data_IF_765298748708
#
_entry.id   IF_765298748708
#
_cell.length_a   1.000
_cell.length_b   1.000
_cell.length_c   1.000
_cell.angle_alpha   90.00
_cell.angle_beta   90.00
_cell.angle_gamma   90.00
#
_symmetry.space_group_name_H-M   'P 1'
#
loop_
_entity.id
_entity.type
_entity.pdbx_description
1 polymer ?
#
# COMPACT_ATOMS: atom_id res chain seq x y z
N UNK A 1 -5.19 5.61 -1.76
CA UNK A 1 -6.71 4.03 -1.00
C UNK A 1 -7.98 4.42 -1.68
N UNK A 2 -8.86 2.97 -1.91
CA UNK A 2 -9.71 2.80 -2.22
C UNK A 2 -10.28 2.87 -1.27
N UNK A 3 -11.93 3.54 -0.48
CA UNK A 3 -12.76 3.06 0.26
C UNK A 3 -13.62 2.98 0.22
N UNK A 4 -14.37 1.96 0.79
CA UNK A 4 -15.58 1.79 0.81
C UNK A 4 -16.65 2.38 2.01
N UNK A 5 -17.49 3.18 1.65
CA UNK A 5 -17.88 4.12 2.28
C UNK A 5 -18.97 3.03 3.24
N UNK A 6 -19.78 3.39 4.49
CA UNK A 6 -20.36 2.90 5.13
C UNK A 6 -22.29 3.43 4.72
N UNK A 7 -23.12 2.55 4.74
CA UNK A 7 -24.71 3.06 4.06
C UNK A 7 -24.70 3.96 4.66
N UNK A 8 -25.38 5.05 4.01
CA UNK A 8 -25.64 6.28 4.04
C UNK A 8 -24.37 7.72 4.47
N UNK A 9 -23.73 7.17 4.39
CA UNK A 9 -22.05 7.87 4.15
C UNK A 9 -21.76 8.80 3.22
N UNK A 10 -21.93 10.34 2.93
CA UNK A 10 -20.96 10.45 1.70
C UNK A 10 -20.20 10.59 1.77
N UNK A 11 -19.46 11.34 0.70
CA UNK A 11 -18.04 11.39 0.34
C UNK A 11 -17.45 12.54 1.12
N UNK A 12 -18.35 13.69 1.14
CA UNK A 12 -18.48 14.67 2.15
C UNK A 12 -18.26 14.47 3.41
N UNK A 13 -19.31 13.43 3.95
CA UNK A 13 -19.09 13.49 5.28
C UNK A 13 -17.97 13.10 5.80
N UNK A 14 -17.42 11.97 5.23
CA UNK A 14 -15.74 10.61 5.38
C UNK A 14 -15.04 11.94 4.87
N UNK A 15 -14.58 12.68 4.07
CA UNK A 15 -14.22 14.00 4.48
C UNK A 15 -13.50 15.08 5.19
N UNK A 16 -15.27 15.27 6.19
CA UNK A 16 -15.24 16.02 6.89
C UNK A 16 -14.70 15.36 8.20
N UNK A 17 -15.26 14.29 8.58
CA UNK A 17 -14.28 13.30 9.48
C UNK A 17 -12.66 13.35 9.24
N UNK A 18 -12.54 13.54 8.08
CA UNK A 18 -10.95 13.17 7.97
C UNK A 18 -10.42 14.55 8.45
N UNK A 19 -10.75 15.50 7.99
CA UNK A 19 -10.90 17.09 8.25
C UNK A 19 -10.44 17.55 9.89
N UNK A 20 -11.85 16.68 10.56
CA UNK A 20 -11.67 16.88 11.98
C UNK A 20 -10.74 16.11 12.97
N UNK A 21 -10.19 15.07 11.85
CA UNK A 21 -8.78 14.45 12.70
C UNK A 21 -9.03 12.78 12.69
N UNK A 22 -10.24 12.55 12.00
CA UNK A 22 -10.72 10.98 12.00
C UNK A 22 -9.47 10.49 10.81
N UNK A 23 -8.37 9.60 11.09
CA UNK A 23 -8.14 8.44 9.95
C UNK A 23 -8.79 7.57 9.33
N UNK A 24 -9.73 7.03 10.10
CA UNK A 24 -10.91 6.07 10.24
C UNK A 24 -11.65 6.28 10.11
N UNK A 25 -12.73 6.96 9.86
CA UNK A 25 -13.89 7.83 10.01
C UNK A 25 -14.89 6.64 10.20
N UNK A 26 -15.56 6.12 11.33
CA UNK A 26 -16.31 4.69 11.75
C UNK A 26 -16.96 4.20 10.58
N UNK A 27 -17.36 3.34 10.37
CA UNK A 27 -18.09 2.60 9.54
C UNK A 27 -17.05 2.67 8.08
N UNK A 28 -16.03 3.18 7.51
CA UNK A 28 -15.72 3.32 6.44
C UNK A 28 -14.21 1.80 6.50
N UNK A 29 -14.60 1.46 5.15
CA UNK A 29 -13.49 -0.07 5.20
C UNK A 29 -12.43 0.40 4.04
N UNK A 30 -11.05 0.70 4.58
CA UNK A 30 -10.09 0.38 3.63
C UNK A 30 -9.27 -0.81 2.57
N UNK A 31 -9.98 -0.57 1.59
CA UNK A 31 -9.21 -2.00 0.48
C UNK A 31 -8.66 -1.87 -0.06
N UNK A 32 -7.21 -1.17 0.82
CA UNK A 32 -6.07 -1.28 0.16
C UNK A 32 -5.63 -0.01 -1.11
N UNK A 33 -4.59 -0.06 -1.94
CA UNK A 33 -3.91 0.99 -2.77
C UNK A 33 -2.74 0.78 -3.15
N UNK A 34 -2.25 1.72 -3.94
CA UNK A 34 -1.35 1.74 -4.26
C UNK A 34 -0.23 2.41 -3.08
N UNK A 35 0.54 2.19 -2.77
CA UNK A 35 1.43 2.52 -1.60
C UNK A 35 2.42 4.04 -2.00
N UNK A 36 3.43 4.31 -1.16
CA UNK A 36 3.97 5.99 -2.26
C UNK A 36 4.75 5.46 -3.45
N UNK A 37 4.63 6.43 -4.12
CA UNK A 37 5.22 6.55 -5.63
C UNK A 37 5.61 7.98 -5.89
N UNK A 38 6.77 7.60 -6.25
CA UNK A 38 7.35 8.72 -6.90
C UNK A 38 7.08 9.51 -8.19
N UNK A 39 7.57 10.70 -7.85
CA UNK A 39 7.29 11.61 -9.49
C UNK A 39 7.74 10.81 -10.37
N UNK A 40 7.02 10.79 -11.71
CA UNK A 40 7.41 9.77 -12.58
C UNK A 40 6.93 8.58 -12.99
N UNK A 41 6.90 7.95 -11.99
CA UNK A 41 6.65 6.61 -11.45
C UNK A 41 4.69 5.99 -11.46
N UNK A 42 4.74 4.91 -11.64
CA UNK A 42 3.47 4.37 -12.29
C UNK A 42 3.17 3.24 -11.30
N UNK A 43 2.04 3.16 -10.70
CA UNK A 43 1.36 1.82 -9.77
C UNK A 43 0.51 0.69 -10.52
N UNK A 44 0.08 -0.20 -11.00
CA UNK A 44 -0.31 -0.79 -10.94
C UNK A 44 -0.95 -1.82 -10.38
N UNK A 45 -2.25 -1.93 -9.86
CA UNK A 45 -2.77 -2.78 -9.07
C UNK A 45 -4.49 -3.05 -9.24
N UNK A 46 -4.48 -4.70 -8.75
CA UNK A 46 -5.77 -4.83 -8.85
C UNK A 46 -6.06 -5.75 -7.43
N UNK A 47 -7.74 -5.30 -7.00
CA UNK A 47 -8.00 -5.87 -6.12
C UNK A 47 -9.78 -6.21 -6.10
N UNK A 48 -10.64 -6.89 -5.61
CA UNK A 48 -11.52 -6.95 -5.39
C UNK A 48 -12.61 -6.10 -5.02
N UNK A 49 -13.36 -5.61 -5.73
CA UNK A 49 -14.59 -4.80 -4.96
C UNK A 49 -15.90 -5.13 -5.14
N UNK A 50 -16.48 -4.86 -4.04
CA UNK A 50 -17.72 -5.66 -3.28
C UNK A 50 -19.00 -4.19 -4.04
N UNK A 51 -20.06 -4.44 -4.29
CA UNK A 51 -21.19 -3.41 -4.48
C UNK A 51 -21.29 -2.76 -3.48
N UNK A 52 -21.29 -0.99 -3.57
CA UNK A 52 -21.36 -0.21 -2.94
C UNK A 52 -21.15 1.15 -3.06
N UNK A 53 -20.70 2.26 -2.81
CA UNK A 53 -20.44 3.39 -2.37
C UNK A 53 -18.96 3.54 -2.02
N UNK A 54 -18.06 4.11 -2.74
CA UNK A 54 -16.33 4.25 -2.80
C UNK A 54 -16.18 5.49 -3.03
N UNK A 55 -14.89 5.76 -2.79
CA UNK A 55 -14.31 6.36 -2.68
C UNK A 55 -12.40 6.46 -3.31
N UNK A 56 -11.87 7.49 -4.18
CA UNK A 56 -10.71 7.56 -3.46
C UNK A 56 -9.77 8.72 -2.77
N UNK A 57 -9.02 8.06 -2.17
CA UNK A 57 -8.44 8.94 -1.36
C UNK A 57 -6.87 8.54 -1.18
N UNK A 58 -6.29 10.25 -1.08
CA UNK A 58 -4.49 9.72 -1.31
C UNK A 58 -3.90 10.52 0.08
N UNK A 59 -3.67 9.75 0.92
CA UNK A 59 -2.91 10.18 2.19
C UNK A 59 -1.70 11.18 2.67
N UNK A 60 -0.79 11.02 1.55
CA UNK A 60 0.31 11.60 1.39
C UNK A 60 0.15 13.41 1.42
N UNK A 61 1.13 13.81 1.89
CA UNK A 61 1.24 15.41 2.32
C UNK A 61 -0.39 15.86 2.71
N UNK A 62 -1.14 15.19 3.28
CA UNK A 62 -2.48 16.12 3.61
C UNK A 62 -3.48 16.18 2.50
N UNK A 63 -2.90 15.40 1.21
CA UNK A 63 -3.65 15.45 0.15
C UNK A 63 -5.21 15.24 0.15
N UNK A 64 -5.57 14.17 0.97
CA UNK A 64 -7.04 13.76 2.01
C UNK A 64 -7.91 14.95 2.56
N UNK A 65 -6.97 16.15 2.66
CA UNK A 65 -8.01 17.72 3.63
C UNK A 65 -7.87 18.57 2.26
N UNK A 66 -6.97 18.65 1.23
CA UNK A 66 -6.61 19.75 0.29
C UNK A 66 -7.47 19.47 -1.03
N UNK A 67 -7.90 17.95 -1.47
CA UNK A 67 -8.14 17.73 -2.60
C UNK A 67 -9.74 17.42 -2.74
N UNK A 68 -10.37 17.54 -3.56
CA UNK A 68 -11.78 17.09 -3.58
C UNK A 68 -11.77 15.29 -3.99
N UNK A 69 -12.41 14.47 -2.56
CA UNK A 69 -12.06 13.09 -2.93
C UNK A 69 -13.11 12.73 -4.46
N UNK A 70 -13.03 11.55 -5.19
CA UNK A 70 -13.91 11.23 -6.65
C UNK A 70 -14.85 10.59 -5.36
N UNK A 71 -16.16 10.32 -5.63
CA UNK A 71 -16.92 9.25 -5.35
C UNK A 71 -16.99 8.08 -6.57
N UNK A 72 -17.80 7.13 -6.34
CA UNK A 72 -18.43 5.99 -7.33
C UNK A 72 -19.22 5.11 -6.86
N UNK A 73 -19.76 4.14 -7.51
CA UNK A 73 -20.77 3.17 -7.25
C UNK A 73 -20.09 2.37 -8.09
N UNK A 74 -20.13 1.21 -6.82
CA UNK A 74 -19.51 -0.08 -7.98
C UNK A 74 -21.19 -1.03 -7.74
N UNK A 75 -21.73 -1.57 -9.13
CA UNK A 75 -22.99 -2.05 -9.51
C UNK A 75 -22.24 -3.76 -9.56
N UNK A 76 -22.91 -4.76 -9.06
CA UNK A 76 -22.91 -5.92 -9.62
C UNK A 76 -23.98 -6.12 -10.98
N UNK A 77 -23.36 -6.01 -12.27
CA UNK A 77 -24.29 -5.75 -13.13
C UNK A 77 -23.63 -6.96 -14.28
N UNK A 78 -23.72 -8.67 -14.32
CA UNK A 78 -23.64 -9.58 -15.09
C UNK A 78 -22.86 -9.75 -15.41
N UNK A 79 -21.49 -10.15 -14.91
CA UNK A 79 -20.52 -11.15 -15.14
C UNK A 79 -19.98 -11.78 -13.59
N UNK A 80 -20.14 -13.26 -13.77
CA UNK A 80 -19.32 -14.02 -12.73
C UNK A 80 -17.99 -14.49 -13.40
N UNK A 81 -17.34 -13.83 -14.09
CA UNK A 81 -16.30 -13.97 -14.36
C UNK A 81 -14.92 -13.23 -13.22
N UNK A 82 -14.94 -14.10 -12.19
CA UNK A 82 -14.03 -13.77 -11.10
C UNK A 82 -12.79 -13.66 -11.32
N UNK A 83 -11.78 -13.44 -12.90
CA UNK A 83 -10.59 -14.06 -13.19
C UNK A 83 -9.42 -13.29 -12.09
N UNK A 84 -8.71 -13.66 -11.79
CA UNK A 84 -7.88 -12.88 -10.91
C UNK A 84 -6.84 -12.99 -12.04
N UNK A 85 -5.58 -11.66 -11.47
CA UNK A 85 -4.26 -11.65 -12.37
C UNK A 85 -3.54 -13.22 -12.52
N UNK A 86 -3.02 -13.86 -13.38
CA UNK A 86 -1.95 -14.58 -13.15
C UNK A 86 -0.82 -13.97 -12.10
N UNK A 87 -0.31 -14.90 -11.18
CA UNK A 87 0.57 -14.23 -10.01
C UNK A 87 2.23 -14.89 -10.75
N UNK A 88 3.61 -14.45 -10.68
CA UNK A 88 4.27 -14.65 -10.94
C UNK A 88 5.01 -15.35 -9.59
N UNK A 89 4.48 -14.79 -8.50
CA UNK A 89 5.22 -14.92 -6.99
C UNK A 89 3.66 -14.30 -6.08
N UNK A 90 3.75 -14.78 -4.57
CA UNK A 90 3.32 -14.39 -3.61
C UNK A 90 4.63 -13.68 -2.84
N UNK A 91 3.75 -12.64 -1.91
CA UNK A 91 4.60 -11.64 -0.86
C UNK A 91 3.54 -11.96 0.42
N UNK A 92 3.81 -12.51 1.15
CA UNK A 92 2.81 -12.06 2.96
C UNK A 92 3.90 -11.50 3.44
N UNK A 93 2.27 -10.58 3.90
CA UNK A 93 2.82 -9.93 5.05
C UNK A 93 2.90 -9.88 6.66
N UNK A 94 3.48 -10.79 7.24
CA UNK A 94 2.87 -11.57 7.92
C UNK A 94 4.23 -11.36 9.19
N UNK A 95 3.29 -11.25 10.71
CA UNK A 95 3.84 -10.44 11.62
C UNK A 95 4.87 -9.40 11.45
N UNK A 96 6.22 -9.27 11.70
CA UNK A 96 6.97 -8.07 11.51
C UNK A 96 7.95 -8.47 10.35
N UNK A 97 7.95 -8.78 9.03
CA UNK A 97 8.52 -9.53 8.24
C UNK A 97 7.65 -9.58 7.09
N UNK A 98 8.25 -10.04 5.74
CA UNK A 98 7.72 -10.57 4.16
C UNK A 98 8.61 -11.99 4.27
N UNK A 99 7.52 -12.66 3.71
CA UNK A 99 7.97 -13.92 2.86
C UNK A 99 7.44 -14.00 1.25
N UNK A 100 8.43 -14.45 0.48
CA UNK A 100 8.14 -14.52 -0.83
C UNK A 100 8.45 -16.18 -1.65
N UNK A 101 7.64 -16.22 -1.77
CA UNK A 101 7.32 -17.65 -2.36
C UNK A 101 8.01 -17.95 -3.09
N UNK A 102 8.95 -16.82 -4.20
CA UNK A 102 9.90 -16.91 -5.09
C UNK A 102 10.81 -15.78 -4.88
N UNK A 103 11.83 -15.57 -5.61
CA UNK A 103 12.40 -14.52 -5.53
C UNK A 103 11.85 -13.72 -6.88
N UNK A 104 12.10 -11.92 -6.10
CA UNK A 104 12.22 -11.00 -7.36
C UNK A 104 13.05 -11.33 -8.29
N UNK A 105 12.76 -10.75 -9.64
CA UNK A 105 13.85 -11.26 -10.33
C UNK A 105 13.96 -10.08 -11.77
N UNK A 106 14.55 -9.59 -12.52
CA UNK A 106 14.68 -8.70 -13.55
C UNK A 106 13.34 -9.05 -14.53
N UNK A 107 12.67 -7.82 -14.56
CA UNK A 107 12.02 -7.33 -15.52
C UNK A 107 10.19 -7.01 -15.25
N UNK A 108 9.11 -7.26 -15.78
CA UNK A 108 7.99 -7.24 -15.54
C UNK A 108 7.59 -8.77 -14.60
N UNK A 109 6.41 -8.40 -13.48
CA UNK A 109 6.58 -9.03 -12.20
C UNK A 109 4.99 -8.63 -11.70
N UNK A 110 4.07 -10.04 -11.60
CA UNK A 110 3.08 -10.16 -10.91
C UNK A 110 3.03 -10.66 -9.71
N UNK A 111 2.97 -9.78 -8.64
CA UNK A 111 2.88 -10.21 -7.22
C UNK A 111 1.32 -10.61 -6.72
N UNK A 112 1.39 -11.26 -6.33
CA UNK A 112 0.30 -11.69 -5.45
C UNK A 112 0.50 -11.20 -3.83
N UNK A 113 -0.43 -10.34 -3.56
CA UNK A 113 0.09 -10.04 -2.04
C UNK A 113 -1.09 -10.22 -0.82
N UNK A 114 -0.78 -11.08 -0.08
CA UNK A 114 -1.62 -11.91 1.06
C UNK A 114 -1.10 -11.26 2.77
N UNK A 115 -1.85 -10.81 3.49
CA UNK A 115 -1.77 -10.87 4.85
C UNK A 115 -2.15 -11.82 6.25
N UNK A 116 -1.93 -13.11 5.97
CA UNK A 116 -2.31 -14.10 6.29
C UNK A 116 -2.44 -13.96 8.02
N UNK A 117 -1.43 -13.00 8.88
CA UNK A 117 -1.79 -12.93 10.39
C UNK A 117 -2.62 -12.14 10.86
N UNK A 118 -2.63 -11.63 12.60
CA UNK A 118 -4.27 -10.82 12.70
C UNK A 118 -3.57 -9.51 12.83
N UNK A 119 -2.06 -9.42 12.42
CA UNK A 119 -1.69 -7.53 12.24
C UNK A 119 -2.30 -7.66 11.16
N UNK A 120 -2.49 -5.70 11.02
CA UNK A 120 -2.97 -5.10 9.58
C UNK A 120 -1.51 -4.73 9.21
N UNK A 121 -1.23 -5.12 7.59
CA UNK A 121 0.28 -4.70 7.48
C UNK A 121 0.12 -3.93 6.08
N UNK A 122 1.17 -3.29 5.41
CA UNK A 122 1.37 -2.48 3.99
C UNK A 122 2.88 -3.42 3.55
N UNK A 123 3.07 -2.86 2.52
CA UNK A 123 4.32 -2.89 2.09
C UNK A 123 4.65 -1.66 0.92
N UNK A 124 5.39 -0.67 1.61
CA UNK A 124 6.03 -0.01 0.18
C UNK A 124 7.55 -0.79 -0.36
N UNK A 125 7.47 -0.25 -1.86
CA UNK A 125 8.79 -1.16 -2.32
C UNK A 125 9.65 0.28 -2.69
N UNK A 126 10.38 -0.02 -2.13
CA UNK A 126 11.89 1.55 -2.82
C UNK A 126 12.89 0.67 -3.56
N UNK A 127 13.42 1.58 -4.70
CA UNK A 127 14.65 0.89 -5.02
C UNK A 127 15.64 1.58 -4.74
N UNK A 128 16.60 1.70 -3.82
CA UNK A 128 17.50 2.46 -3.15
C UNK A 128 18.47 3.06 -4.26
N UNK A 129 19.04 4.83 -3.76
CA UNK A 129 19.83 5.13 -5.59
C UNK A 129 21.26 4.51 -4.54
N UNK A 130 22.23 5.03 -5.50
CA UNK A 130 23.58 4.92 -5.53
C UNK A 130 23.92 4.97 -4.21
N UNK A 131 24.72 4.48 -3.45
CA UNK A 131 25.15 4.44 -2.33
C UNK A 131 24.18 5.11 -0.90
N UNK A 132 23.43 5.03 -1.04
CA UNK A 132 22.23 5.09 -0.19
C UNK A 132 22.20 3.69 0.80
N UNK A 133 21.29 3.39 1.72
CA UNK A 133 21.42 2.28 2.97
C UNK A 133 19.97 2.63 3.24
N UNK A 134 19.22 1.17 3.33
CA UNK A 134 18.33 0.89 4.30
C UNK A 134 17.99 1.87 5.59
N UNK A 135 19.46 2.04 6.05
CA UNK A 135 19.35 2.92 7.81
C UNK A 135 19.13 4.70 7.00
N UNK A 136 19.49 5.05 5.66
CA UNK A 136 19.15 6.33 5.24
C UNK A 136 17.51 6.31 5.17
N UNK A 137 17.14 4.96 4.40
CA UNK A 137 15.65 5.42 4.42
C UNK A 137 14.60 5.15 5.08
N UNK A 138 14.94 4.59 6.42
CA UNK A 138 14.32 4.46 7.51
C UNK A 138 14.32 5.87 8.71
N UNK A 139 15.19 6.23 8.45
CA UNK A 139 16.03 7.58 8.54
C UNK A 139 14.66 8.57 7.81
N UNK A 140 14.74 8.68 6.79
CA UNK A 140 13.54 9.62 5.61
C UNK A 140 12.49 10.10 6.24
N UNK A 141 12.24 8.18 6.82
CA UNK A 141 10.60 7.59 7.06
C UNK A 141 10.37 8.08 8.35
N UNK A 142 11.22 7.83 9.41
CA UNK A 142 11.03 8.94 10.35
C UNK A 142 10.49 10.17 10.41
N UNK A 143 11.21 10.66 9.31
CA UNK A 143 11.48 11.90 9.29
C UNK A 143 9.79 12.47 8.49
N UNK A 144 9.17 12.08 8.49
CA UNK A 144 7.59 11.47 7.40
C UNK A 144 8.41 12.04 6.13
N UNK A 145 9.33 11.64 5.66
CA UNK A 145 9.47 12.01 4.35
C UNK A 145 10.23 12.86 3.55
N UNK A 146 10.19 13.84 4.77
CA UNK A 146 11.31 14.78 4.59
C UNK A 146 12.62 15.27 4.12
N UNK A 147 13.01 16.20 3.12
CA UNK A 147 13.89 16.40 2.59
C UNK A 147 14.59 15.10 1.78
N UNK A 148 15.68 15.03 1.11
CA UNK A 148 15.66 14.24 -0.05
C UNK A 148 16.09 13.00 0.16
N UNK A 149 14.94 11.92 -0.64
CA UNK A 149 14.52 10.84 -0.72
C UNK A 149 15.52 9.94 -0.92
N UNK A 150 16.48 8.85 -0.23
CA UNK A 150 17.18 8.26 -0.35
C UNK A 150 17.10 7.06 -1.24
N UNK A 151 15.62 6.94 -1.84
CA UNK A 151 15.13 6.05 -2.43
C UNK A 151 13.99 6.47 -3.61
N UNK A 152 14.04 5.78 -4.84
CA UNK A 152 12.98 6.01 -5.26
C UNK A 152 11.80 5.22 -4.77
N UNK A 153 10.49 5.38 -4.41
CA UNK A 153 9.57 5.07 -4.54
C UNK A 153 8.74 4.27 -5.45
N UNK A 154 8.41 3.09 -5.20
CA UNK A 154 7.88 2.17 -6.76
C UNK A 154 6.53 1.95 -6.33
N UNK A 155 5.50 2.43 -5.50
CA UNK A 155 4.29 1.93 -5.10
C UNK A 155 4.48 0.95 -4.05
N UNK A 156 3.51 -0.46 -4.37
CA UNK A 156 3.87 -1.27 -3.30
C UNK A 156 1.56 -1.60 -2.77
N UNK A 157 1.97 -1.90 -1.47
CA UNK A 157 0.12 -2.64 -1.22
C UNK A 157 0.14 -1.34 0.46
N UNK A 158 -0.95 -0.32 0.10
CA UNK A 158 -1.45 -0.32 1.38
C UNK A 158 -2.19 -0.87 2.48
N UNK A 159 -2.44 -1.20 3.16
CA UNK A 159 -3.67 -1.88 4.87
C UNK A 159 -4.76 -1.64 4.07
N UNK A 160 -5.42 -2.22 4.78
CA UNK A 160 -6.67 -3.01 4.68
C UNK A 160 -7.41 -3.59 5.75
N UNK A 161 -8.92 -3.26 5.85
CA UNK A 161 -9.38 -3.49 7.76
C UNK A 161 -10.45 -4.67 6.94
N UNK A 162 -10.49 -5.12 6.20
CA UNK A 162 -10.27 -6.28 5.66
C UNK A 162 -9.05 -7.43 5.77
N UNK A 163 -8.69 -7.72 6.36
CA UNK A 163 -6.59 -8.10 6.46
C UNK A 163 -6.66 -8.80 5.59
N UNK A 164 -7.54 -10.34 5.40
CA UNK A 164 -7.58 -11.36 4.53
C UNK A 164 -7.40 -10.50 3.68
N UNK A 165 -7.72 -9.86 2.93
CA UNK A 165 -7.93 -9.38 1.18
C UNK A 165 -6.72 -9.39 0.61
N UNK A 166 -7.02 -10.35 -0.73
CA UNK A 166 -6.04 -9.96 -1.13
C UNK A 166 -5.64 -8.95 -2.50
N UNK A 167 -4.70 -8.84 -3.21
CA UNK A 167 -4.54 -7.48 -4.14
C UNK A 167 -3.00 -7.89 -4.61
N UNK A 168 -3.32 -7.95 -6.07
CA UNK A 168 -2.45 -8.13 -7.28
C UNK A 168 -1.44 -7.03 -7.24
N UNK A 169 0.33 -6.90 -7.58
CA UNK A 169 0.60 -5.54 -8.05
C UNK A 169 1.94 -6.10 -9.09
N UNK A 170 1.65 -5.05 -10.37
CA UNK A 170 2.22 -5.18 -11.43
C UNK A 170 3.73 -4.29 -11.13
N UNK A 171 4.77 -4.94 -11.29
CA UNK A 171 5.94 -4.05 -11.29
C UNK A 171 6.92 -4.39 -12.23
N UNK A 172 7.39 -3.90 -12.85
CA UNK A 172 8.59 -3.62 -13.47
C UNK A 172 9.81 -3.44 -12.75
N UNK A 173 10.90 -4.42 -12.56
CA UNK A 173 12.05 -4.44 -11.74
C UNK A 173 13.47 -4.50 -13.07
N UNK A 174 14.06 -3.32 -12.89
CA UNK A 174 15.20 -2.79 -13.31
C UNK A 174 16.03 -3.90 -12.12
N UNK A 175 17.51 -4.24 -12.72
CA UNK A 175 18.42 -3.90 -12.00
C UNK A 175 19.07 -3.39 -10.65
N UNK A 176 19.13 -3.74 -9.34
CA UNK A 176 19.07 -3.20 -8.67
C UNK A 176 18.93 -3.38 -7.15
N UNK A 177 18.59 -2.99 -6.30
CA UNK A 177 18.64 -2.59 -4.40
C UNK A 177 17.30 -2.07 -4.25
N UNK A 178 16.53 -3.23 -4.04
CA UNK A 178 15.08 -2.57 -3.62
C UNK A 178 15.20 -3.17 -2.02
N UNK A 179 14.47 -2.07 -1.30
CA UNK A 179 13.66 -2.72 -0.08
C UNK A 179 12.12 -2.74 0.34
N UNK A 180 12.05 -3.73 1.21
CA UNK A 180 10.29 -3.81 1.00
C UNK A 180 10.31 -3.24 2.62
N UNK A 181 8.94 -2.79 2.70
CA UNK A 181 8.95 -1.43 3.74
C UNK A 181 7.73 -2.01 4.24
N UNK A 182 7.39 -1.58 5.77
CA UNK A 182 5.96 -1.73 6.52
C UNK A 182 6.24 -0.42 7.59
N UNK A 183 5.48 1.02 6.94
CA UNK A 183 5.52 1.79 8.26
C UNK A 183 4.64 1.87 8.87
N UNK A 184 3.49 0.74 8.69
CA UNK A 184 2.19 0.45 9.40
C UNK A 184 2.52 1.21 11.29
N UNK A 185 1.53 1.89 11.83
CA UNK A 185 2.45 2.30 13.38
C UNK A 185 2.09 1.02 14.47
N UNK A 186 2.38 0.46 15.46
CA UNK A 186 2.11 -0.19 15.93
C UNK A 186 1.19 0.37 17.37
N UNK A 187 0.10 -0.54 17.62
CA UNK A 187 -1.10 0.06 18.44
C UNK A 187 -0.49 -0.05 19.85
N UNK A 188 -0.96 1.45 20.56
CA UNK A 188 -0.56 2.13 21.52
C UNK A 188 0.81 2.10 21.97
N UNK A 189 1.18 2.19 20.53
CA UNK A 189 3.06 2.62 20.90
C UNK A 189 3.57 3.98 20.05
N UNK A 190 4.67 4.44 19.83
CA UNK A 190 5.10 5.41 18.71
C UNK A 190 6.08 4.58 18.24
N UNK A 191 6.16 3.40 17.60
CA UNK A 191 6.86 2.46 17.25
C UNK A 191 6.09 2.74 15.91
N UNK A 192 7.18 1.73 14.86
CA UNK A 192 6.50 1.54 13.32
C UNK A 192 6.44 -0.14 13.19
N UNK A 193 6.22 -0.61 12.55
CA UNK A 193 6.61 -2.28 12.03
C UNK A 193 7.83 -2.09 11.62
N UNK A 194 8.51 -1.34 10.90
CA UNK A 194 9.90 -1.55 10.61
C UNK A 194 10.94 -0.60 11.57
N UNK A 195 10.08 -0.63 12.66
CA UNK A 195 11.27 -0.28 13.75
C UNK A 195 11.34 -1.51 15.12
N UNK A 196 10.63 -2.54 14.26
CA UNK A 196 10.49 -3.92 15.02
C UNK A 196 10.85 -5.03 13.69
N UNK A 197 11.76 -4.34 12.69
CA UNK A 197 12.61 -5.11 12.03
C UNK A 197 11.73 -6.02 10.28
N UNK A 198 10.58 -4.90 10.30
CA UNK A 198 9.92 -5.46 8.92
C UNK A 198 10.21 -4.55 7.83
N UNK A 199 11.52 -4.94 7.34
CA UNK A 199 11.89 -4.25 6.79
C UNK A 199 12.97 -5.53 5.98
N UNK A 200 12.90 -5.54 4.00
CA UNK A 200 13.61 -6.60 3.81
C UNK A 200 14.42 -5.96 2.30
N UNK A 201 15.70 -6.15 2.48
CA UNK A 201 16.53 -5.69 1.19
C UNK A 201 16.69 -7.02 0.32
N UNK A 202 16.57 -6.47 -1.40
CA UNK A 202 16.68 -7.58 -2.15
C UNK A 202 17.65 -7.20 -3.52
N UNK A 203 18.46 -8.02 -4.15
CA UNK A 203 19.07 -7.24 -4.75
C UNK A 203 18.90 -8.16 -6.03
N UNK A 204 18.27 -7.33 -7.06
CA UNK A 204 18.24 -7.95 -8.40
C UNK A 204 19.15 -7.49 -9.46
N UNK A 205 19.70 -8.70 -9.95
CA UNK A 205 21.22 -8.49 -10.83
C UNK A 205 20.57 -8.30 -11.95
N UNK A 206 21.64 -8.62 -12.89
CA UNK A 206 21.87 -8.67 -14.31
C UNK A 206 21.57 -10.22 -14.75
#
# INVERSE_FOLDING_TARGET
MLVKLPTGMTANDYVAAVKAGSLFPEGGLDYSGPGLTSPGETAEMWLKVDPGQYIIICWNGGHAKTTPVHPFTVEEVGAHDNRVPKEDLVLKLFDYRFELDRSLHQGPQVIRIETPGPGMHEVDIYRLYEGRTVADLNAWRKQQGHGTAPAQALGGALDSHDIHRVVWLRKNFPPGRYVLHCEMPVTNTDLTHADLGMVQEIEIKD
#
